data_IF_072298206609
#
_entry.id   IF_072298206609
#
_cell.length_a   1.000
_cell.length_b   1.000
_cell.length_c   1.000
_cell.angle_alpha   90.00
_cell.angle_beta   90.00
_cell.angle_gamma   90.00
#
_symmetry.space_group_name_H-M   'P 1'
#
loop_
_entity.id
_entity.type
_entity.pdbx_description
1 polymer ?
#
# COMPACT_ATOMS: atom_id res chain seq x y z
N UNK A 1 81.48 -36.37 4.58
CA UNK A 1 81.08 -34.94 4.52
C UNK A 1 81.27 -34.67 3.50
N UNK A 2 79.79 -33.94 2.67
CA UNK A 2 78.91 -33.12 3.07
C UNK A 2 77.72 -33.76 2.44
N UNK A 3 76.47 -34.16 2.75
CA UNK A 3 75.34 -34.26 1.56
C UNK A 3 74.07 -32.78 1.57
N UNK A 4 74.21 -32.54 0.18
CA UNK A 4 73.63 -31.06 0.18
C UNK A 4 72.28 -31.78 0.04
N UNK A 5 71.32 -30.67 0.47
CA UNK A 5 69.56 -30.70 0.68
C UNK A 5 68.90 -29.95 -0.06
N UNK A 6 68.03 -30.59 -0.99
CA UNK A 6 67.12 -30.08 -1.67
C UNK A 6 66.00 -28.79 -1.20
N UNK A 7 66.26 -28.07 -1.42
CA UNK A 7 65.30 -26.81 -1.04
C UNK A 7 64.34 -25.87 -2.56
N UNK A 8 63.68 -26.84 -2.94
CA UNK A 8 62.53 -26.66 -4.13
C UNK A 8 61.35 -27.71 -3.87
N UNK A 9 60.03 -26.76 -3.31
CA UNK A 9 58.59 -27.01 -4.11
C UNK A 9 58.23 -26.66 -2.89
N UNK A 10 57.57 -25.43 -2.81
CA UNK A 10 56.50 -24.33 -1.80
C UNK A 10 56.32 -23.72 -2.12
N UNK A 11 56.31 -23.37 -3.68
CA UNK A 11 55.45 -22.26 -3.98
C UNK A 11 54.62 -22.32 -5.39
N UNK A 12 53.28 -22.91 -4.93
CA UNK A 12 52.42 -22.98 -6.16
C UNK A 12 51.12 -23.49 -6.11
N UNK A 13 50.98 -22.80 -4.45
CA UNK A 13 49.53 -22.66 -3.80
C UNK A 13 48.97 -21.46 -3.63
N UNK A 14 49.20 -20.36 -4.04
CA UNK A 14 48.82 -18.96 -4.07
C UNK A 14 48.07 -18.16 -4.89
N UNK A 15 47.70 -19.02 -6.07
CA UNK A 15 47.46 -18.05 -7.80
C UNK A 15 45.73 -19.36 -7.32
N UNK A 16 45.87 -19.95 -6.49
CA UNK A 16 43.82 -20.47 -7.21
C UNK A 16 43.17 -19.39 -5.97
N UNK A 17 43.03 -18.78 -5.09
CA UNK A 17 42.42 -18.05 -4.34
C UNK A 17 41.75 -16.92 -4.87
N UNK A 18 41.99 -16.25 -6.19
CA UNK A 18 41.33 -15.10 -6.63
C UNK A 18 40.46 -15.19 -7.43
N UNK A 19 40.08 -16.11 -7.31
CA UNK A 19 38.85 -16.31 -7.88
C UNK A 19 37.21 -16.23 -7.46
N UNK A 20 37.18 -15.39 -6.25
CA UNK A 20 36.20 -14.85 -5.43
C UNK A 20 35.86 -14.03 -5.67
N UNK A 21 35.59 -13.20 -7.01
CA UNK A 21 35.34 -12.03 -6.95
C UNK A 21 34.05 -12.76 -8.06
N UNK A 22 32.91 -13.03 -6.96
CA UNK A 22 31.34 -12.45 -7.42
C UNK A 22 31.39 -11.44 -6.97
N UNK A 23 30.77 -10.86 -8.35
CA UNK A 23 30.44 -9.53 -8.53
C UNK A 23 29.29 -9.32 -7.60
N UNK A 24 29.36 -8.72 -6.46
CA UNK A 24 28.52 -7.86 -5.78
C UNK A 24 27.44 -6.94 -6.72
N UNK A 25 26.88 -7.36 -7.37
CA UNK A 25 25.87 -6.84 -8.06
C UNK A 25 25.02 -6.19 -7.01
N UNK A 26 25.37 -4.88 -6.58
CA UNK A 26 24.80 -3.86 -5.96
C UNK A 26 23.25 -4.19 -5.74
N UNK A 27 23.04 -4.89 -4.59
CA UNK A 27 21.51 -5.28 -4.46
C UNK A 27 20.67 -4.61 -4.54
N UNK A 28 20.26 -3.64 -5.65
CA UNK A 28 19.36 -2.92 -6.25
C UNK A 28 17.82 -2.52 -5.35
N UNK A 29 17.79 -2.30 -4.83
CA UNK A 29 16.89 -1.73 -3.68
C UNK A 29 15.42 -2.19 -4.71
N UNK A 30 14.96 -3.16 -4.87
CA UNK A 30 13.00 -2.89 -5.85
C UNK A 30 11.95 -3.61 -4.75
N UNK A 31 11.10 -2.63 -5.00
CA UNK A 31 10.14 -2.79 -4.09
C UNK A 31 8.60 -2.37 -4.37
N UNK A 32 7.85 -2.10 -3.19
CA UNK A 32 6.75 -0.78 -3.16
C UNK A 32 6.81 0.05 -2.29
N UNK A 33 6.62 0.96 -2.69
CA UNK A 33 6.51 2.18 -1.83
C UNK A 33 5.04 2.87 -1.89
N UNK A 34 4.12 3.21 -0.85
CA UNK A 34 2.75 3.69 -1.05
C UNK A 34 2.50 3.70 0.07
N UNK A 35 1.20 4.45 0.25
CA UNK A 35 0.52 5.15 0.92
C UNK A 35 -1.28 4.94 0.81
N UNK A 36 -1.66 4.65 2.38
CA UNK A 36 -3.29 4.29 2.33
C UNK A 36 -3.48 5.53 2.42
N UNK A 37 -4.71 5.77 1.74
CA UNK A 37 -5.77 6.85 1.86
C UNK A 37 -7.04 6.43 2.55
N UNK A 38 -7.26 7.38 3.16
CA UNK A 38 -9.01 7.23 3.87
C UNK A 38 -9.56 8.20 2.94
N UNK A 39 -10.90 6.91 2.31
CA UNK A 39 -11.24 7.35 1.58
C UNK A 39 -12.99 7.20 2.22
N UNK A 40 -12.91 7.54 3.54
CA UNK A 40 -14.55 7.79 4.14
C UNK A 40 -14.68 9.21 3.93
N UNK A 41 -16.03 9.53 3.27
CA UNK A 41 -16.47 10.38 3.06
C UNK A 41 -17.35 10.96 4.36
N UNK A 42 -15.38 12.01 4.95
CA UNK A 42 -15.57 13.16 6.34
C UNK A 42 -17.29 14.21 5.66
N UNK A 43 -17.70 13.89 6.75
CA UNK A 43 -18.99 14.93 6.46
C UNK A 43 -18.90 15.89 5.59
N UNK A 44 -19.28 15.90 4.69
CA UNK A 44 -19.33 17.42 3.72
C UNK A 44 -20.62 16.83 2.67
N UNK A 45 -21.81 16.37 2.99
CA UNK A 45 -22.93 16.81 2.76
C UNK A 45 -23.50 18.51 2.65
N UNK A 46 -23.31 19.53 1.91
CA UNK A 46 -23.01 20.75 1.62
C UNK A 46 -24.57 20.61 0.96
N UNK A 47 -25.61 20.89 2.39
CA UNK A 47 -27.23 21.29 2.07
C UNK A 47 -27.01 22.61 1.42
N UNK A 48 -27.63 22.84 -0.09
CA UNK A 48 -27.68 24.75 0.14
C UNK A 48 -28.58 24.86 1.01
N UNK A 49 -28.81 25.28 1.70
CA UNK A 49 -29.97 26.26 2.47
C UNK A 49 -30.32 27.38 1.56
N UNK A 50 -31.20 27.67 1.20
CA UNK A 50 -31.75 28.76 0.68
C UNK A 50 -32.37 29.61 1.36
N UNK A 51 -31.60 30.78 0.76
CA UNK A 51 -31.76 32.06 1.87
C UNK A 51 -33.45 32.64 2.45
N UNK A 52 -33.83 33.29 3.46
CA UNK A 52 -34.52 33.65 3.94
C UNK A 52 -36.21 33.83 3.42
N UNK A 53 -37.34 33.63 3.47
CA UNK A 53 -37.76 33.55 5.11
C UNK A 53 -38.39 32.22 5.30
N UNK A 54 -37.94 31.26 5.44
CA UNK A 54 -38.58 29.63 5.35
C UNK A 54 -38.00 28.92 6.60
N UNK A 55 -36.89 29.39 7.64
CA UNK A 55 -36.74 28.90 8.87
C UNK A 55 -37.03 29.08 9.50
N UNK A 56 -38.40 28.71 9.84
CA UNK A 56 -39.24 28.64 11.23
C UNK A 56 -38.33 27.69 12.15
N UNK A 57 -38.27 27.51 13.39
CA UNK A 57 -38.07 27.00 14.63
C UNK A 57 -39.45 25.58 14.81
N UNK A 58 -39.27 24.92 15.26
CA UNK A 58 -40.25 23.88 15.67
C UNK A 58 -40.66 22.68 14.18
N UNK A 59 -39.94 22.11 13.74
CA UNK A 59 -40.18 20.58 13.34
C UNK A 59 -39.38 19.45 12.80
N UNK A 60 -38.95 18.49 13.68
CA UNK A 60 -38.36 17.07 13.09
C UNK A 60 -38.30 16.96 11.69
N UNK A 61 -36.83 16.61 11.81
CA UNK A 61 -36.43 16.30 10.02
C UNK A 61 -36.75 14.65 10.19
N UNK A 62 -37.81 14.22 9.69
CA UNK A 62 -38.23 13.05 9.12
C UNK A 62 -38.71 12.99 8.21
N UNK A 63 -37.39 12.54 7.10
CA UNK A 63 -37.93 12.51 5.52
C UNK A 63 -37.08 11.83 4.77
N UNK A 64 -37.98 10.33 4.11
CA UNK A 64 -36.83 9.92 3.04
C UNK A 64 -36.67 10.97 2.02
N UNK A 65 -35.44 11.45 1.45
CA UNK A 65 -34.91 12.87 0.37
C UNK A 65 -34.44 12.06 -0.29
N UNK A 66 -33.90 12.79 -1.17
CA UNK A 66 -33.41 13.01 -2.82
C UNK A 66 -31.56 12.12 -2.23
N UNK A 67 -31.01 11.49 -3.22
CA UNK A 67 -29.32 10.88 -3.17
C UNK A 67 -28.40 12.10 -3.01
N UNK A 68 -27.83 12.16 -1.95
CA UNK A 68 -27.33 13.13 -1.41
C UNK A 68 -25.54 12.97 -2.48
N UNK A 69 -25.57 13.59 -2.74
CA UNK A 69 -24.31 13.77 -3.91
C UNK A 69 -22.97 14.12 -2.89
N UNK A 70 -22.45 13.09 -2.73
CA UNK A 70 -20.73 13.19 -2.28
C UNK A 70 -20.34 14.20 -3.49
N UNK A 71 -19.18 15.15 -3.56
CA UNK A 71 -18.83 15.53 -4.74
C UNK A 71 -17.42 14.17 -4.44
N UNK A 72 -17.46 13.74 -5.86
CA UNK A 72 -16.26 12.71 -6.52
C UNK A 72 -15.03 13.78 -5.94
N UNK A 73 -14.48 13.35 -4.97
CA UNK A 73 -13.10 13.89 -4.39
C UNK A 73 -12.59 12.69 -5.61
N UNK A 74 -11.60 13.28 -6.11
CA UNK A 74 -10.35 12.25 -7.26
C UNK A 74 -9.35 11.57 -6.31
N UNK A 75 -9.10 10.65 -6.16
CA UNK A 75 -8.08 9.88 -5.36
C UNK A 75 -7.11 10.89 -4.55
N UNK A 76 -6.24 11.43 -5.58
CA UNK A 76 -5.37 12.68 -5.52
C UNK A 76 -5.72 13.45 -4.11
N UNK A 77 -6.69 13.85 -4.07
CA UNK A 77 -7.21 14.30 -2.97
C UNK A 77 -7.84 13.86 -1.37
N UNK A 78 -7.54 12.72 -0.92
CA UNK A 78 -7.69 12.20 0.01
C UNK A 78 -6.85 12.15 1.25
N UNK A 79 -6.67 12.33 2.37
CA UNK A 79 -5.69 12.22 3.24
C UNK A 79 -5.40 10.93 3.20
N UNK A 80 -4.03 10.40 4.21
CA UNK A 80 -3.33 9.38 4.34
C UNK A 80 -4.16 9.08 5.66
N UNK A 81 -4.53 7.52 5.38
CA UNK A 81 -4.87 6.86 6.57
C UNK A 81 -4.28 6.98 8.10
N UNK A 82 -5.10 8.14 8.89
CA UNK A 82 -4.32 7.58 10.27
C UNK A 82 -5.04 6.70 11.03
N UNK A 83 -5.90 6.37 11.20
CA UNK A 83 -6.78 5.34 12.19
C UNK A 83 -5.26 4.02 12.77
N UNK A 84 -5.76 3.52 13.36
CA UNK A 84 -5.39 2.73 14.27
C UNK A 84 -5.27 1.03 13.51
N UNK A 85 -4.67 0.22 13.78
CA UNK A 85 -5.30 -1.46 13.41
C UNK A 85 -4.74 -1.50 11.25
N UNK A 86 -4.67 -0.92 10.79
CA UNK A 86 -4.23 -0.85 9.89
C UNK A 86 -3.19 -1.92 9.08
N UNK A 87 -3.10 -2.57 8.28
CA UNK A 87 -2.43 -2.85 7.39
C UNK A 87 -2.34 -3.09 6.21
N UNK A 88 -1.33 -3.55 5.10
CA UNK A 88 -0.56 -3.97 4.31
C UNK A 88 -0.47 -5.20 4.14
N UNK A 89 -1.34 -5.97 3.21
CA UNK A 89 -0.85 -7.32 3.29
C UNK A 89 -0.38 -7.46 1.29
N UNK A 90 0.89 -8.12 1.78
CA UNK A 90 1.74 -8.33 0.07
C UNK A 90 2.00 -10.30 0.13
N UNK A 91 1.07 -10.00 -1.58
CA UNK A 91 1.15 -11.63 -1.68
C UNK A 91 1.65 -12.26 -3.27
N UNK A 92 2.61 -13.09 -3.68
CA UNK A 92 2.72 -13.35 -4.54
C UNK A 92 1.61 -13.40 -5.81
N UNK A 93 1.62 -13.18 -7.36
CA UNK A 93 0.03 -13.31 -7.90
C UNK A 93 0.58 -14.57 -8.06
N UNK A 94 -0.84 -15.36 -8.17
CA UNK A 94 -1.07 -16.90 -8.24
C UNK A 94 -0.30 -17.88 -7.16
N UNK A 95 -0.18 -16.68 -5.88
CA UNK A 95 0.22 -17.85 -4.74
C UNK A 95 -0.90 -17.26 -3.70
N UNK A 96 -0.96 -18.10 -2.88
CA UNK A 96 -2.13 -17.91 -1.45
C UNK A 96 -0.70 -17.39 -0.45
N UNK A 97 0.57 -17.60 -0.24
CA UNK A 97 1.49 -17.36 0.40
C UNK A 97 1.72 -15.74 0.82
N UNK A 98 1.03 -15.60 1.95
CA UNK A 98 1.52 -13.56 2.59
C UNK A 98 2.89 -13.68 2.54
N UNK A 99 4.15 -12.54 1.94
CA UNK A 99 4.84 -12.50 1.62
C UNK A 99 5.51 -11.84 3.03
N UNK A 100 4.41 -10.43 3.02
CA UNK A 100 4.64 -9.36 4.19
C UNK A 100 3.43 -8.90 4.68
N UNK A 101 3.07 -8.65 6.15
CA UNK A 101 1.97 -8.03 6.84
C UNK A 101 2.69 -6.74 7.48
N UNK A 102 2.42 -5.58 6.48
CA UNK A 102 2.89 -4.44 6.74
C UNK A 102 1.95 -2.93 7.80
N UNK A 103 2.26 -2.80 9.01
CA UNK A 103 1.39 -1.39 8.95
C UNK A 103 2.37 -0.05 8.45
N UNK A 104 1.31 0.77 8.46
CA UNK A 104 1.34 2.13 7.83
C UNK A 104 1.63 2.62 8.59
N UNK A 105 2.66 3.69 7.99
CA UNK A 105 2.81 4.90 9.47
C UNK A 105 2.79 6.31 8.70
N UNK A 106 2.23 6.44 9.47
CA UNK A 106 1.11 8.01 9.09
C UNK A 106 0.69 7.59 7.83
N UNK A 107 0.18 6.44 7.27
CA UNK A 107 -1.02 6.06 5.91
C UNK A 107 0.85 5.36 5.08
N UNK A 108 1.50 5.94 5.09
CA UNK A 108 2.39 5.88 3.93
C UNK A 108 3.21 3.91 4.50
N UNK A 109 3.36 3.11 3.56
CA UNK A 109 4.72 2.03 3.80
C UNK A 109 5.76 2.03 2.82
N UNK A 110 6.67 1.13 3.42
CA UNK A 110 7.44 0.67 2.50
C UNK A 110 7.94 -1.30 2.23
N UNK A 111 8.23 -1.88 1.08
CA UNK A 111 8.56 -3.00 1.42
C UNK A 111 9.83 -3.59 0.37
N UNK A 112 10.61 -4.19 0.79
CA UNK A 112 11.59 -4.73 -0.14
C UNK A 112 10.91 -5.51 -0.93
N UNK A 113 10.83 -5.93 -1.91
CA UNK A 113 10.69 -7.03 -2.76
C UNK A 113 11.68 -6.68 -4.42
N UNK A 114 11.66 -8.31 -4.22
CA UNK A 114 12.58 -8.85 -6.18
C UNK A 114 11.12 -8.56 -7.08
N UNK A 115 11.63 -8.33 -8.30
CA UNK A 115 11.23 -8.40 -9.37
C UNK A 115 9.84 -9.71 -9.86
N UNK A 116 8.66 -8.81 -10.19
CA UNK A 116 7.68 -10.16 -10.20
C UNK A 116 6.47 -9.09 -10.30
N UNK A 117 5.31 -10.00 -10.14
CA UNK A 117 3.91 -9.69 -10.00
C UNK A 117 3.18 -9.99 -8.53
N UNK A 118 2.56 -9.12 -7.72
CA UNK A 118 2.08 -8.66 -6.36
C UNK A 118 0.22 -8.52 -6.23
N UNK A 119 0.43 -9.03 -5.71
CA UNK A 119 -0.85 -8.77 -4.92
C UNK A 119 -1.09 -7.84 -3.62
N UNK A 120 -1.15 -6.63 -3.80
CA UNK A 120 -1.39 -5.88 -2.40
C UNK A 120 -2.90 -5.75 -2.28
N UNK A 121 -3.24 -5.55 -0.27
CA UNK A 121 -4.28 -5.96 0.01
C UNK A 121 -3.80 -5.10 1.19
N UNK A 122 -5.14 -3.45 1.24
CA UNK A 122 -5.43 -2.81 2.26
C UNK A 122 -6.56 -3.29 3.53
N UNK A 123 -6.34 -3.78 5.06
CA UNK A 123 -6.76 -3.92 5.70
C UNK A 123 -7.03 -3.49 7.49
N UNK A 124 -8.12 -2.34 7.53
CA UNK A 124 -8.54 -2.35 8.98
C UNK A 124 -9.00 -3.03 9.90
N UNK A 125 -8.56 -3.97 11.02
CA UNK A 125 -9.19 -4.77 11.69
C UNK A 125 -10.04 -4.02 12.64
N UNK A 126 -10.90 -4.04 12.04
CA UNK A 126 -12.02 -3.39 13.21
C UNK A 126 -13.53 -3.59 11.85
N UNK A 127 -14.57 -3.49 12.59
CA UNK A 127 -15.87 -3.68 11.86
C UNK A 127 -16.13 -2.70 10.91
N UNK A 128 -17.27 -2.63 10.04
CA UNK A 128 -17.30 -1.81 8.87
C UNK A 128 -16.22 -1.14 8.17
N UNK A 129 -14.72 -1.43 7.65
CA UNK A 129 -13.69 -1.03 7.23
C UNK A 129 -13.68 -2.20 6.09
N UNK A 130 -13.64 -1.70 4.86
CA UNK A 130 -12.75 -2.05 3.70
C UNK A 130 -11.75 -1.52 3.08
N UNK A 131 -11.01 -2.43 2.66
CA UNK A 131 -9.79 -2.14 2.20
C UNK A 131 -9.60 -2.33 0.66
N UNK A 132 -9.30 -1.77 -0.14
CA UNK A 132 -8.49 -2.00 -1.58
C UNK A 132 -7.66 -3.77 -2.05
N UNK A 133 -8.03 -3.89 -2.75
CA UNK A 133 -7.41 -4.77 -3.61
C UNK A 133 -6.37 -4.42 -5.13
N UNK A 134 -5.26 -4.28 -5.09
CA UNK A 134 -4.75 -4.03 -5.93
C UNK A 134 -3.22 -4.75 -6.79
N UNK A 135 -3.11 -5.17 -7.93
CA UNK A 135 -1.92 -5.83 -8.46
C UNK A 135 -0.85 -4.58 -9.00
N UNK A 136 0.65 -5.13 -8.65
CA UNK A 136 1.51 -4.65 -8.93
C UNK A 136 2.47 -5.31 -9.47
N UNK A 137 3.15 -4.51 -10.23
CA UNK A 137 4.10 -5.41 -10.97
C UNK A 137 5.68 -4.43 -10.65
N UNK A 138 6.16 -5.08 -9.87
CA UNK A 138 7.70 -4.80 -9.21
C UNK A 138 8.78 -5.52 -10.02
N UNK A 139 9.82 -4.04 -10.96
CA UNK A 139 10.63 -4.29 -11.62
C UNK A 139 11.86 -4.34 -10.43
N UNK A 140 13.04 -4.30 -11.08
CA UNK A 140 14.30 -4.47 -10.70
C UNK A 140 14.71 -3.33 -11.03
N UNK A 141 15.68 -2.82 -9.65
CA UNK A 141 16.43 -1.59 -9.11
C UNK A 141 15.23 -0.85 -8.99
N UNK A 142 14.12 -0.49 -8.68
CA UNK A 142 13.36 0.97 -8.27
C UNK A 142 12.40 0.21 -7.73
N UNK A 143 11.82 0.91 -6.74
CA UNK A 143 10.46 1.02 -6.10
C UNK A 143 8.96 1.34 -6.97
N UNK A 144 7.90 0.57 -6.76
CA UNK A 144 6.98 0.65 -7.42
C UNK A 144 5.91 1.66 -6.94
N UNK A 145 5.86 3.22 -7.19
CA UNK A 145 4.51 3.88 -6.67
C UNK A 145 3.22 3.19 -6.09
N UNK A 146 2.78 3.15 -5.10
CA UNK A 146 0.86 2.39 -4.67
C UNK A 146 0.25 3.19 -4.05
N UNK A 147 -1.01 4.09 -4.39
CA UNK A 147 -1.90 4.33 -3.75
C UNK A 147 -2.96 3.53 -3.58
N UNK A 148 -3.94 2.95 -2.40
CA UNK A 148 -4.62 2.21 -1.70
C UNK A 148 -5.61 3.02 -1.09
N UNK A 149 -6.65 2.69 -1.09
CA UNK A 149 -8.04 3.06 -0.37
C UNK A 149 -8.17 2.52 0.92
N UNK A 150 -8.55 2.75 2.09
CA UNK A 150 -9.49 2.11 3.02
C UNK A 150 -10.80 3.28 3.32
N UNK A 151 -11.61 2.07 3.67
CA UNK A 151 -12.97 2.76 3.77
C UNK A 151 -14.33 2.78 4.70
N UNK A 152 -14.41 3.17 6.15
CA UNK A 152 -15.46 3.10 6.99
C UNK A 152 -16.82 2.74 6.11
N UNK A 153 -17.13 1.80 5.84
CA UNK A 153 -19.07 1.92 5.32
C UNK A 153 -19.55 1.94 6.51
N UNK A 154 -19.31 2.12 7.74
CA UNK A 154 -20.61 2.43 8.75
C UNK A 154 -20.97 4.08 8.90
N UNK A 155 -19.55 4.28 7.97
CA UNK A 155 -19.71 6.43 8.01
C UNK A 155 -21.40 6.01 6.77
N UNK A 156 -22.30 6.84 6.32
CA UNK A 156 -23.19 6.75 5.60
C UNK A 156 -22.61 7.87 4.24
N UNK A 157 -22.40 6.34 3.41
CA UNK A 157 -22.35 7.20 1.87
C UNK A 157 -24.05 7.32 1.02
N UNK A 158 -23.65 8.67 1.04
CA UNK A 158 -25.35 8.60 0.26
C UNK A 158 -25.20 7.80 -1.32
N UNK A 159 -25.72 6.55 -0.90
CA UNK A 159 -26.12 5.81 -2.27
C UNK A 159 -25.36 5.76 -3.77
N UNK A 160 -24.09 4.74 -4.05
CA UNK A 160 -23.77 4.15 -5.19
C UNK A 160 -25.18 3.27 -5.64
N UNK A 161 -26.40 4.11 -6.30
CA UNK A 161 -27.44 3.58 -6.67
C UNK A 161 -27.96 4.22 -8.24
N UNK A 162 -27.33 3.60 -9.06
CA UNK A 162 -27.68 3.80 -10.57
C UNK A 162 -26.95 2.61 -11.65
N UNK A 163 -26.96 1.63 -11.05
CA UNK A 163 -27.13 0.63 -12.40
C UNK A 163 -28.43 0.64 -13.06
N UNK A 164 -28.45 1.00 -14.24
CA UNK A 164 -29.84 1.35 -15.12
C UNK A 164 -30.00 0.14 -15.68
N UNK A 165 -30.58 -0.64 -14.96
CA UNK A 165 -31.73 -1.43 -15.43
C UNK A 165 -32.96 -1.29 -16.63
#
# INVERSE_FOLDING_TARGET
>A
MRRAAPRAVTLLLAAALLLICSASAGASSSGIRGTVLDATCETGCEVPCPPPPSCRAERICLQPGPAIVCPQRRSFDLPPYTGENGQVIVRRQGSATVLARVIPDEGRFSLRLGAGHYVVRTYVAEECWSGERRRVTVSGGHYSPLEMEVRDNCVAHPYRGAELG
#
